data_IF_072094753336
#
_entry.id   IF_072094753336
#
_cell.length_a   1.000
_cell.length_b   1.000
_cell.length_c   1.000
_cell.angle_alpha   90.00
_cell.angle_beta   90.00
_cell.angle_gamma   90.00
#
_symmetry.space_group_name_H-M   'P 1'
#
loop_
_entity.id
_entity.type
_entity.pdbx_description
1 polymer ?
#
# COMPACT_ATOMS: atom_id res chain seq x y z
N UNK A 1 38.46 71.79 27.63
CA UNK A 1 37.70 71.07 26.45
C UNK A 1 38.12 69.81 26.09
N UNK A 2 37.70 68.77 26.55
CA UNK A 2 38.51 67.16 26.60
C UNK A 2 37.37 66.65 25.23
N UNK A 3 38.24 66.57 23.99
CA UNK A 3 37.67 65.70 23.21
C UNK A 3 38.41 64.33 23.28
N UNK A 4 37.16 63.30 23.43
CA UNK A 4 37.11 62.05 23.39
C UNK A 4 37.72 61.76 22.01
N UNK A 5 38.34 61.39 21.64
CA UNK A 5 38.88 60.19 20.44
C UNK A 5 38.12 58.94 20.47
N UNK A 6 36.99 59.08 19.94
CA UNK A 6 36.42 58.10 19.38
C UNK A 6 37.48 57.17 18.51
N UNK A 7 38.41 56.38 18.83
CA UNK A 7 38.78 54.99 17.68
C UNK A 7 37.69 54.55 17.54
N UNK A 8 37.67 54.87 15.94
CA UNK A 8 36.84 54.32 14.70
C UNK A 8 37.90 52.68 14.92
N UNK A 9 37.27 51.97 15.27
CA UNK A 9 38.17 50.35 15.20
C UNK A 9 37.19 49.72 13.64
N UNK A 10 38.03 49.63 12.75
CA UNK A 10 38.11 49.58 11.26
C UNK A 10 38.15 47.83 11.08
N UNK A 11 37.37 47.33 10.82
CA UNK A 11 37.25 45.65 10.33
C UNK A 11 38.60 45.52 9.70
N UNK A 12 39.74 44.61 10.17
CA UNK A 12 40.33 44.24 9.09
C UNK A 12 39.95 43.32 7.94
N UNK A 13 40.82 43.40 6.86
CA UNK A 13 39.82 42.99 5.40
C UNK A 13 40.25 41.04 5.71
N UNK A 14 41.36 40.71 6.88
CA UNK A 14 41.31 39.40 7.33
C UNK A 14 40.35 38.67 8.26
N UNK A 15 39.64 39.67 8.97
CA UNK A 15 38.39 39.40 10.19
C UNK A 15 37.29 39.20 9.27
N UNK A 16 37.00 39.70 7.74
CA UNK A 16 36.15 39.62 7.08
C UNK A 16 36.14 38.58 6.60
N UNK A 17 37.28 38.01 5.78
CA UNK A 17 37.40 37.20 4.79
C UNK A 17 37.55 35.23 6.07
N UNK A 18 37.75 35.71 7.45
CA UNK A 18 37.25 34.61 8.10
C UNK A 18 35.86 34.70 8.53
N UNK A 19 35.39 35.73 8.87
CA UNK A 19 34.26 35.66 8.66
C UNK A 19 32.98 35.17 7.93
N UNK A 20 33.49 35.40 6.78
CA UNK A 20 32.70 34.69 5.79
C UNK A 20 33.06 33.16 5.36
N UNK A 21 34.02 32.61 5.66
CA UNK A 21 34.45 31.04 5.46
C UNK A 21 33.48 30.61 6.66
N UNK A 22 33.34 31.21 8.09
CA UNK A 22 32.49 30.84 8.97
C UNK A 22 31.38 30.70 8.74
N UNK A 23 30.73 31.85 8.69
CA UNK A 23 29.14 31.82 7.72
C UNK A 23 28.92 31.14 6.71
N UNK A 24 29.78 31.08 5.57
CA UNK A 24 29.91 29.80 4.84
C UNK A 24 29.64 28.31 4.96
N UNK A 25 30.38 27.98 6.06
CA UNK A 25 30.53 27.17 6.95
C UNK A 25 29.11 26.46 7.35
N UNK A 26 28.51 27.24 8.79
CA UNK A 26 27.27 27.13 9.02
C UNK A 26 25.99 27.09 7.87
N UNK A 27 25.82 27.93 7.12
CA UNK A 27 25.63 27.67 5.98
C UNK A 27 24.90 26.53 5.33
N UNK A 28 26.32 26.05 4.94
CA UNK A 28 26.35 24.98 4.40
C UNK A 28 26.05 23.68 5.16
N UNK A 29 26.35 23.96 6.52
CA UNK A 29 25.74 22.25 7.29
C UNK A 29 24.38 22.48 7.76
N UNK A 30 23.55 23.74 7.42
CA UNK A 30 22.05 24.08 7.92
C UNK A 30 21.51 23.99 6.69
N UNK A 31 21.90 23.97 5.06
CA UNK A 31 21.63 23.53 3.81
C UNK A 31 21.56 21.59 4.25
N UNK A 32 22.70 21.14 4.48
CA UNK A 32 22.40 19.80 4.48
C UNK A 32 21.93 19.19 5.65
N UNK A 33 21.37 19.76 6.91
CA UNK A 33 20.32 19.54 7.71
C UNK A 33 19.01 19.47 6.93
N UNK A 34 18.87 20.59 6.83
CA UNK A 34 17.37 21.24 5.68
C UNK A 34 17.15 19.75 4.46
N UNK A 35 18.16 19.48 4.23
CA UNK A 35 18.12 18.63 2.67
C UNK A 35 17.84 17.39 3.54
N UNK A 36 18.42 16.67 4.44
CA UNK A 36 18.38 15.35 4.78
C UNK A 36 17.19 15.47 5.65
N UNK A 37 16.76 16.44 5.92
CA UNK A 37 15.00 16.10 6.63
C UNK A 37 14.19 16.16 5.47
N UNK A 38 14.25 16.71 4.32
CA UNK A 38 13.20 16.95 3.31
C UNK A 38 13.63 15.66 2.60
N UNK A 39 14.37 14.95 2.61
CA UNK A 39 14.76 13.32 2.10
C UNK A 39 13.95 12.23 3.23
N UNK A 40 14.34 12.42 4.34
CA UNK A 40 13.57 11.88 5.52
C UNK A 40 11.95 11.93 5.52
N UNK A 41 11.71 13.33 5.55
CA UNK A 41 9.70 13.65 5.65
C UNK A 41 9.57 12.52 4.27
N UNK A 42 9.95 12.68 3.04
CA UNK A 42 9.45 12.49 1.56
C UNK A 42 9.07 10.59 1.94
N UNK A 43 10.43 10.26 2.67
CA UNK A 43 10.56 8.67 2.88
C UNK A 43 9.27 8.70 3.82
N UNK A 44 8.97 9.15 4.43
CA UNK A 44 7.67 8.65 5.54
C UNK A 44 6.85 9.07 4.97
N UNK A 45 6.27 10.30 4.16
CA UNK A 45 5.25 10.10 3.85
C UNK A 45 4.85 8.84 2.32
N UNK A 46 6.33 8.84 1.91
CA UNK A 46 5.52 7.23 0.81
C UNK A 46 5.51 6.24 1.55
N UNK A 47 6.18 6.29 2.87
CA UNK A 47 5.89 4.95 3.31
C UNK A 47 4.58 4.29 3.97
N UNK A 48 3.80 5.70 4.70
CA UNK A 48 2.70 6.15 4.98
C UNK A 48 1.53 5.47 4.05
N UNK A 49 1.71 6.32 2.78
CA UNK A 49 0.93 6.19 1.73
C UNK A 49 0.81 4.86 0.78
N UNK A 50 1.72 4.16 1.02
CA UNK A 50 2.04 2.55 0.55
C UNK A 50 1.40 1.67 1.94
N UNK A 51 2.02 1.80 3.15
CA UNK A 51 0.99 1.09 4.01
C UNK A 51 -0.72 1.44 3.93
N UNK A 52 -1.04 2.91 3.90
CA UNK A 52 -2.46 2.66 3.70
C UNK A 52 -3.07 2.80 2.53
N UNK A 53 -2.87 2.42 1.60
CA UNK A 53 -3.35 1.89 -0.33
C UNK A 53 -2.78 0.61 0.18
N UNK A 54 -2.30 -0.26 0.70
CA UNK A 54 -2.00 -1.83 0.76
C UNK A 54 -3.36 -2.02 2.00
N UNK A 55 -3.50 -1.68 3.17
CA UNK A 55 -4.33 -1.79 4.01
C UNK A 55 -5.88 -1.61 3.86
N UNK A 56 -6.27 -0.38 2.89
CA UNK A 56 -7.52 -0.41 2.23
C UNK A 56 -7.81 -1.52 1.19
N UNK A 57 -6.89 -1.38 0.29
CA UNK A 57 -7.16 -2.63 -0.36
C UNK A 57 -7.20 -4.05 -0.03
N UNK A 58 -6.81 -4.33 1.58
CA UNK A 58 -6.77 -5.65 2.14
C UNK A 58 -8.28 -5.77 2.44
N UNK A 59 -8.21 -4.88 3.23
CA UNK A 59 -9.68 -4.64 3.71
C UNK A 59 -10.80 -4.69 3.13
N UNK A 60 -10.79 -4.73 1.87
CA UNK A 60 -11.58 -3.80 0.73
C UNK A 60 -11.85 -5.76 0.22
N UNK A 61 -10.83 -6.54 -0.37
CA UNK A 61 -10.67 -7.78 -0.62
C UNK A 61 -11.72 -9.19 0.61
N UNK A 62 -10.94 -8.39 1.81
CA UNK A 62 -11.54 -8.86 2.98
C UNK A 62 -13.17 -9.06 2.87
N UNK A 63 -13.34 -7.73 3.06
CA UNK A 63 -14.98 -7.33 3.11
C UNK A 63 -16.01 -8.41 1.47
N UNK A 64 -15.09 -8.11 0.70
CA UNK A 64 -15.74 -9.22 -0.60
C UNK A 64 -15.30 -10.73 0.08
N UNK A 65 -14.73 -11.19 0.03
CA UNK A 65 -14.07 -12.54 0.40
C UNK A 65 -15.40 -12.87 1.65
N UNK A 66 -15.82 -12.06 2.62
CA UNK A 66 -16.44 -12.41 3.43
C UNK A 66 -17.77 -12.48 3.28
N UNK A 67 -18.55 -11.86 1.89
CA UNK A 67 -19.63 -12.25 1.43
C UNK A 67 -19.81 -13.18 0.25
N UNK A 68 -18.68 -13.59 -0.32
CA UNK A 68 -18.19 -14.38 -1.19
C UNK A 68 -18.79 -15.79 -1.02
N UNK A 69 -19.83 -16.17 -2.09
CA UNK A 69 -20.44 -17.53 -1.97
C UNK A 69 -19.63 -18.57 -2.89
N UNK A 70 -19.43 -18.39 -3.60
CA UNK A 70 -18.22 -19.05 -4.28
C UNK A 70 -17.09 -18.55 -5.27
N UNK A 71 -16.06 -19.13 -4.98
CA UNK A 71 -15.06 -18.67 -5.74
C UNK A 71 -14.69 -19.12 -6.81
N UNK A 72 -14.18 -18.52 -7.95
CA UNK A 72 -14.26 -19.21 -9.11
C UNK A 72 -13.05 -19.13 -9.22
N UNK A 73 -12.34 -17.80 -9.13
CA UNK A 73 -11.10 -18.22 -9.64
C UNK A 73 -9.78 -17.34 -8.73
N UNK A 74 -8.59 -17.79 -8.34
CA UNK A 74 -7.94 -19.32 -9.34
C UNK A 74 -8.88 -20.28 -8.55
N UNK A 75 -8.63 -21.63 -9.35
CA UNK A 75 -9.21 -23.34 -8.75
C UNK A 75 -8.56 -23.26 -7.66
N UNK A 76 -9.34 -24.23 -7.02
CA UNK A 76 -9.33 -24.90 -5.37
C UNK A 76 -7.44 -25.56 -5.64
N UNK A 77 -6.74 -25.19 -4.59
CA UNK A 77 -5.31 -25.24 -4.50
C UNK A 77 -4.28 -24.44 -5.35
N UNK A 78 -4.75 -24.06 -6.62
CA UNK A 78 -3.87 -23.00 -7.34
C UNK A 78 -3.63 -21.64 -6.96
N UNK A 79 -2.76 -21.28 -7.64
CA UNK A 79 -2.48 -19.32 -7.40
C UNK A 79 -2.45 -18.41 -8.50
N UNK A 80 -2.99 -17.51 -8.78
CA UNK A 80 -2.49 -16.65 -9.64
C UNK A 80 -2.97 -15.28 -8.87
N UNK A 81 -2.70 -13.98 -10.23
CA UNK A 81 -2.36 -12.83 -9.68
C UNK A 81 -3.59 -12.32 -9.21
N UNK A 82 -4.99 -12.56 -10.52
CA UNK A 82 -6.11 -12.13 -11.01
C UNK A 82 -7.06 -13.32 -9.97
N UNK A 83 -8.07 -12.79 -9.73
CA UNK A 83 -9.22 -13.18 -8.48
C UNK A 83 -10.38 -12.88 -9.21
N UNK A 84 -11.49 -13.82 -9.14
CA UNK A 84 -12.83 -13.85 -9.42
C UNK A 84 -13.59 -14.82 -8.48
N UNK A 85 -14.92 -14.30 -7.80
CA UNK A 85 -15.60 -14.51 -6.90
C UNK A 85 -16.94 -14.09 -6.97
N UNK A 86 -18.10 -14.96 -6.62
CA UNK A 86 -19.48 -14.72 -6.87
C UNK A 86 -19.72 -14.10 -4.97
N UNK A 87 -20.73 -12.89 -5.49
CA UNK A 87 -21.07 -12.60 -4.23
C UNK A 87 -22.88 -12.77 -3.67
N UNK A 88 -23.28 -12.62 -2.94
CA UNK A 88 -24.80 -12.80 -2.56
C UNK A 88 -25.26 -11.39 -2.10
N UNK A 89 -25.74 -10.73 -2.86
CA UNK A 89 -27.01 -10.00 -2.57
C UNK A 89 -27.99 -9.92 -1.98
N UNK A 90 -28.25 -8.79 -0.94
CA UNK A 90 -29.06 -9.06 0.33
C UNK A 90 -30.60 -9.24 -0.10
N UNK A 91 -30.98 -8.13 -1.50
CA UNK A 91 -32.47 -7.79 -2.15
C UNK A 91 -32.82 -8.68 -2.83
N UNK A 92 -31.89 -9.47 -4.04
CA UNK A 92 -32.27 -10.32 -4.74
C UNK A 92 -31.88 -11.95 -4.96
N UNK A 93 -31.96 -12.86 -5.53
CA UNK A 93 -31.86 -14.44 -5.69
C UNK A 93 -30.62 -14.10 -7.21
N UNK A 94 -30.27 -12.78 -7.37
CA UNK A 94 -29.03 -12.46 -8.17
C UNK A 94 -27.87 -12.62 -7.28
N UNK A 95 -26.78 -12.95 -8.02
CA UNK A 95 -25.07 -13.00 -7.90
C UNK A 95 -24.58 -12.08 -8.55
N UNK A 96 -23.89 -11.09 -7.62
CA UNK A 96 -22.74 -10.35 -8.19
C UNK A 96 -21.31 -11.12 -8.07
N UNK A 97 -20.98 -10.18 -9.42
CA UNK A 97 -19.63 -11.11 -10.02
C UNK A 97 -18.15 -9.99 -9.26
N UNK A 98 -17.43 -10.22 -8.31
CA UNK A 98 -15.93 -9.43 -8.50
C UNK A 98 -15.14 -9.93 -9.00
N UNK A 99 -14.10 -8.66 -9.39
CA UNK A 99 -12.62 -8.96 -10.26
C UNK A 99 -12.06 -8.87 -9.69
N UNK A 100 -10.74 -8.96 -9.42
CA UNK A 100 -9.75 -8.65 -9.28
C UNK A 100 -8.77 -8.66 -10.52
N UNK A 101 -8.01 -7.63 -10.86
CA UNK A 101 -7.02 -7.55 -11.96
C UNK A 101 -5.76 -6.99 -11.40
N UNK A 102 -4.60 -7.42 -11.58
CA UNK A 102 -3.55 -6.43 -11.47
C UNK A 102 -2.77 -6.23 -12.75
N UNK A 103 -3.21 -4.88 -12.93
CA UNK A 103 -2.41 -3.93 -13.44
C UNK A 103 -0.91 -3.37 -13.61
N UNK A 104 -0.21 -2.70 -14.55
CA UNK A 104 0.83 -2.23 -14.26
C UNK A 104 1.03 -1.06 -13.27
N UNK A 105 0.16 -0.27 -13.30
CA UNK A 105 0.48 1.16 -12.25
C UNK A 105 -1.01 0.50 -11.02
N UNK A 106 -1.39 0.10 -10.90
CA UNK A 106 -1.90 -0.74 -9.55
C UNK A 106 -3.11 -1.96 -9.76
N UNK A 107 -4.31 -1.38 -9.19
CA UNK A 107 -5.00 -3.10 -8.87
C UNK A 107 -6.58 -2.48 -9.03
N UNK A 108 -6.87 -3.26 -10.13
CA UNK A 108 -8.45 -2.94 -10.47
C UNK A 108 -9.36 -3.73 -9.61
N UNK A 109 -10.56 -3.15 -9.43
CA UNK A 109 -11.47 -3.89 -9.05
C UNK A 109 -13.10 -3.83 -9.78
N UNK A 110 -13.25 -4.95 -10.31
CA UNK A 110 -14.45 -4.41 -10.92
C UNK A 110 -15.67 -5.28 -10.14
N UNK A 111 -16.59 -4.83 -9.48
CA UNK A 111 -17.70 -5.46 -9.06
C UNK A 111 -19.23 -5.52 -10.40
N UNK A 112 -19.67 -5.82 -10.73
CA UNK A 112 -20.92 -6.56 -11.56
C UNK A 112 -21.29 -6.77 -10.64
N UNK A 113 -22.95 -6.27 -10.40
CA UNK A 113 -24.03 -5.92 -9.36
C UNK A 113 -25.32 -5.89 -10.24
N UNK A 114 -26.23 -7.01 -10.76
CA UNK A 114 -27.48 -6.41 -11.29
C UNK A 114 -27.17 -5.68 -12.47
N UNK A 115 -26.04 -5.83 -13.15
CA UNK A 115 -25.87 -5.44 -15.03
C UNK A 115 -25.34 -4.16 -14.68
N UNK A 116 -24.73 -3.61 -13.37
CA UNK A 116 -24.14 -2.42 -13.01
C UNK A 116 -22.69 -2.93 -13.51
N UNK A 117 -21.57 -2.31 -13.65
CA UNK A 117 -20.33 -2.71 -13.40
C UNK A 117 -19.58 -1.22 -12.84
N UNK A 118 -19.33 -1.38 -11.78
CA UNK A 118 -18.56 -0.36 -10.62
C UNK A 118 -17.34 -0.67 -10.66
N UNK A 119 -16.53 -0.41 -11.44
CA UNK A 119 -14.54 -0.41 -11.63
C UNK A 119 -14.00 1.29 -10.70
N UNK A 120 -13.44 0.19 -9.88
CA UNK A 120 -12.32 1.13 -9.02
C UNK A 120 -10.48 0.58 -8.59
N UNK A 121 -10.16 1.57 -9.02
CA UNK A 121 -8.64 1.15 -9.44
C UNK A 121 -7.60 1.94 -8.09
N UNK A 122 -7.44 0.95 -7.33
CA UNK A 122 -6.52 0.57 -5.87
C UNK A 122 -4.92 1.35 -6.23
N UNK A 123 -4.27 1.35 -5.17
CA UNK A 123 -2.70 1.50 -5.81
C UNK A 123 -2.25 2.48 -6.79
N UNK A 124 -3.40 3.46 -7.19
CA UNK A 124 -2.75 3.90 -8.26
C UNK A 124 -1.44 4.57 -8.39
N UNK A 125 -0.47 4.81 -9.54
CA UNK A 125 1.19 5.08 -9.68
C UNK A 125 1.83 4.16 -8.65
N UNK A 126 1.43 2.88 -8.24
CA UNK A 126 2.74 2.71 -7.37
C UNK A 126 2.19 1.24 -8.36
N UNK A 127 3.85 0.08 -7.79
CA UNK A 127 4.13 -0.71 -8.70
C UNK A 127 3.52 -1.88 -7.62
N UNK A 128 2.61 -2.53 -8.09
CA UNK A 128 2.15 -3.61 -7.53
C UNK A 128 2.40 -5.10 -7.61
N UNK A 129 2.14 -5.88 -6.70
CA UNK A 129 2.27 -7.27 -6.51
C UNK A 129 0.92 -7.91 -6.11
N UNK A 130 -0.12 -9.02 -6.94
CA UNK A 130 -1.00 -9.41 -6.40
C UNK A 130 -1.03 -10.68 -6.28
N UNK A 131 -1.24 -11.66 -5.52
CA UNK A 131 -1.27 -13.49 -6.06
C UNK A 131 -2.44 -13.48 -4.77
N UNK A 132 -2.88 -14.22 -5.45
CA UNK A 132 -4.10 -14.99 -4.45
C UNK A 132 -4.12 -16.63 -4.48
N UNK A 133 -4.34 -16.90 -3.73
CA UNK A 133 -4.17 -19.01 -3.69
C UNK A 133 -5.37 -19.16 -2.79
N UNK A 134 -5.96 -19.89 -3.62
CA UNK A 134 -7.45 -20.55 -3.22
C UNK A 134 -6.93 -21.65 -2.48
N UNK A 135 -7.51 -21.92 -0.95
CA UNK A 135 -7.38 -22.73 -0.17
C UNK A 135 -8.51 -23.55 0.46
N UNK A 136 -8.61 -25.07 0.51
CA UNK A 136 -9.82 -26.09 1.00
C UNK A 136 -9.09 -26.10 2.61
N UNK A 137 -9.68 -25.65 3.82
CA UNK A 137 -9.52 -26.20 5.09
C UNK A 137 -10.51 -27.09 5.28
N UNK A 138 -10.03 -28.19 5.33
CA UNK A 138 -11.14 -29.40 6.55
C UNK A 138 -11.34 -29.08 7.96
N UNK A 139 -12.90 -28.97 8.35
CA UNK A 139 -12.72 -28.52 9.53
C UNK A 139 -13.28 -30.23 10.08
N UNK A 140 -12.70 -30.52 11.01
CA UNK A 140 -12.82 -31.55 11.79
C UNK A 140 -14.42 -31.98 12.80
N UNK A 141 -14.42 -30.49 13.20
CA UNK A 141 -15.68 -30.56 14.03
C UNK A 141 -17.30 -30.71 13.32
N UNK A 142 -17.14 -29.95 11.90
CA UNK A 142 -18.52 -29.99 11.67
C UNK A 142 -18.53 -30.61 10.28
N UNK A 143 -17.63 -31.72 9.98
CA UNK A 143 -17.32 -32.52 8.49
C UNK A 143 -17.51 -31.51 7.33
N UNK A 144 -17.28 -30.11 7.47
CA UNK A 144 -17.67 -29.65 6.34
C UNK A 144 -16.19 -28.91 6.26
N UNK A 145 -15.78 -28.30 4.56
CA UNK A 145 -14.73 -27.82 4.04
C UNK A 145 -14.76 -26.40 4.08
N UNK A 146 -13.80 -25.30 4.45
CA UNK A 146 -13.76 -24.22 5.06
C UNK A 146 -13.28 -23.77 3.32
N UNK A 147 -13.95 -22.89 2.70
CA UNK A 147 -12.75 -22.31 1.69
C UNK A 147 -12.38 -20.98 1.86
N UNK A 148 -10.94 -20.46 1.74
CA UNK A 148 -9.91 -19.34 2.17
C UNK A 148 -9.19 -19.28 0.66
N UNK A 149 -8.83 -17.82 1.18
CA UNK A 149 -7.77 -17.36 0.16
C UNK A 149 -6.85 -16.77 0.92
N UNK A 150 -5.62 -17.31 0.67
CA UNK A 150 -4.50 -16.66 0.79
C UNK A 150 -3.75 -15.62 -0.25
N UNK A 151 -4.00 -14.30 0.77
CA UNK A 151 -3.92 -12.90 -0.19
C UNK A 151 -2.35 -12.20 -0.22
N UNK A 152 -1.65 -12.54 -0.93
CA UNK A 152 -0.23 -11.94 -0.76
C UNK A 152 -0.12 -10.29 -1.91
N UNK A 153 -0.24 -9.51 -0.96
CA UNK A 153 -0.10 -8.03 -1.61
C UNK A 153 0.95 -7.86 -1.49
N UNK A 154 2.16 -6.92 -2.56
CA UNK A 154 3.65 -6.27 -2.51
C UNK A 154 3.17 -4.75 -2.99
N UNK A 155 3.99 -3.94 -2.47
CA UNK A 155 3.41 -2.27 -2.88
C UNK A 155 4.51 -1.80 -2.99
N UNK A 156 5.19 -1.21 -3.88
CA UNK A 156 6.54 -0.66 -4.10
C UNK A 156 6.03 0.96 -4.48
N UNK A 157 6.81 2.18 -3.60
CA UNK A 157 7.10 3.09 -4.54
C UNK A 157 7.84 3.38 -5.40
N UNK A 158 7.18 4.24 -6.73
CA UNK A 158 7.96 4.35 -7.59
C UNK A 158 9.34 5.26 -7.56
N UNK A 159 10.44 4.95 -8.17
CA UNK A 159 11.62 5.24 -7.79
C UNK A 159 12.11 6.87 -8.10
N UNK A 160 11.16 7.60 -8.56
CA UNK A 160 10.95 9.28 -8.25
C UNK A 160 10.71 9.88 -6.76
N UNK A 161 10.97 8.98 -5.67
CA UNK A 161 11.09 9.38 -4.75
C UNK A 161 12.53 8.97 -4.03
N UNK A 162 13.66 8.43 -5.04
CA UNK A 162 14.64 8.12 -4.63
C UNK A 162 14.89 7.48 -3.58
N UNK A 163 14.09 6.61 -3.34
CA UNK A 163 13.47 5.21 -1.79
C UNK A 163 12.83 4.10 -2.91
N UNK A 164 13.85 3.08 -2.78
CA UNK A 164 12.99 1.59 -2.74
C UNK A 164 12.32 1.35 -2.05
N UNK A 165 11.13 2.02 -1.16
CA UNK A 165 10.16 1.46 -0.39
C UNK A 165 9.75 0.61 -0.85
N UNK A 166 9.43 -0.68 -0.03
CA UNK A 166 8.54 -1.74 -0.34
C UNK A 166 8.33 -2.38 0.40
N UNK A 167 6.04 -2.38 0.69
CA UNK A 167 5.53 -3.04 1.50
C UNK A 167 5.26 -4.37 0.94
N UNK A 168 4.90 -4.95 1.94
CA UNK A 168 4.77 -6.83 1.60
C UNK A 168 3.56 -7.30 2.59
N UNK A 169 2.82 -8.23 2.44
CA UNK A 169 2.07 -9.12 3.40
C UNK A 169 1.35 -9.72 2.58
N UNK A 170 1.11 -10.77 3.80
CA UNK A 170 0.12 -12.31 3.09
C UNK A 170 -0.77 -12.25 4.37
N UNK A 171 -1.98 -12.59 4.25
CA UNK A 171 -3.15 -12.94 4.82
C UNK A 171 -4.15 -14.22 4.40
N UNK A 172 -4.07 -15.01 5.08
CA UNK A 172 -5.36 -15.82 4.73
C UNK A 172 -6.91 -15.07 5.24
N UNK A 173 -7.67 -15.34 4.31
CA UNK A 173 -8.95 -14.79 4.90
C UNK A 173 -10.17 -15.66 4.30
N UNK A 174 -10.68 -16.55 5.62
CA UNK A 174 -11.71 -17.49 5.58
C UNK A 174 -12.99 -16.98 4.74
N UNK A 175 -13.85 -17.38 3.88
CA UNK A 175 -14.75 -17.07 3.13
C UNK A 175 -16.06 -17.60 4.34
N UNK A 176 -17.14 -16.78 4.93
CA UNK A 176 -17.97 -17.20 5.88
C UNK A 176 -19.04 -17.92 5.22
N UNK A 177 -19.12 -17.15 3.89
CA UNK A 177 -20.67 -17.78 3.38
C UNK A 177 -21.01 -19.10 2.43
N UNK A 178 -19.25 -19.34 2.27
CA UNK A 178 -18.84 -20.62 1.54
C UNK A 178 -18.69 -22.12 2.87
N UNK A 179 -20.13 -23.12 2.49
CA UNK A 179 -19.83 -23.81 3.56
C UNK A 179 -20.18 -25.34 2.41
N UNK A 180 -19.12 -25.72 1.85
CA UNK A 180 -18.95 -27.19 1.04
C UNK A 180 -18.64 -28.42 1.93
N UNK A 181 -19.99 -29.02 1.64
CA UNK A 181 -19.67 -30.54 2.42
C UNK A 181 -18.54 -31.28 2.36
N UNK A 182 -18.09 -32.21 2.99
CA UNK A 182 -16.53 -32.99 2.78
C UNK A 182 -17.27 -34.01 1.71
N UNK A 183 -16.95 -33.93 0.22
CA UNK A 183 -17.08 -35.04 -0.60
C UNK A 183 -16.24 -36.16 0.03
N UNK A 184 -17.02 -37.49 -0.03
CA UNK A 184 -16.23 -38.53 1.01
C UNK A 184 -15.31 -39.20 -0.45
N UNK A 185 -14.26 -39.83 -0.09
CA UNK A 185 -13.10 -40.27 -1.44
C UNK A 185 -13.69 -41.44 -2.30
#
# INVERSE_FOLDING_TARGET
>A
MKQRLAMRMGLTMVELAIGLIIVSIIFAAVFNLFSIGLRGSNKGMAHLTIMEGAAILLSQIEYDLLRASSVKDPSAGASDKDARWEILLEDTANTGIIMYNLLADGIERTADVAGKQHKYVYCRGLKVGLRFQHVILPDPANAQQKVGMWVELSVEAPEKFATQEKFSMKRLIICKNILDPVSPP
#
